data_IF_084824791781
#
_entry.id   IF_084824791781
#
_cell.length_a   1.000
_cell.length_b   1.000
_cell.length_c   1.000
_cell.angle_alpha   90.00
_cell.angle_beta   90.00
_cell.angle_gamma   90.00
#
_symmetry.space_group_name_H-M   'P 1'
#
loop_
_entity.id
_entity.type
_entity.pdbx_description
1 polymer ?
#
# COMPACT_ATOMS: atom_id res chain seq x y z
N UNK A 1 -6.21 11.38 -6.82
CA UNK A 1 -5.65 10.24 -6.95
C UNK A 1 -5.98 8.92 -6.75
N UNK A 2 -6.20 8.59 -5.38
CA UNK A 2 -6.50 7.56 -5.39
C UNK A 2 -7.88 6.77 -5.36
N UNK A 3 -8.91 7.60 -5.30
CA UNK A 3 -10.55 7.58 -5.55
C UNK A 3 -10.45 7.31 -6.96
N UNK A 4 -10.00 7.98 -8.03
CA UNK A 4 -9.56 7.95 -9.42
C UNK A 4 -8.82 6.53 -9.76
N UNK A 5 -7.96 6.08 -9.15
CA UNK A 5 -7.26 4.58 -9.79
C UNK A 5 -8.17 3.93 -9.43
N UNK A 6 -8.48 3.74 -8.06
CA UNK A 6 -9.93 3.04 -7.59
C UNK A 6 -10.81 2.70 -8.37
N UNK A 7 -11.80 3.94 -8.88
CA UNK A 7 -13.06 4.19 -10.08
C UNK A 7 -12.72 3.12 -11.22
N UNK A 8 -10.67 3.61 -11.58
CA UNK A 8 -10.39 2.95 -12.80
C UNK A 8 -10.25 1.62 -12.87
N UNK A 9 -9.88 0.82 -11.42
CA UNK A 9 -9.45 -0.69 -10.94
C UNK A 9 -10.58 -1.53 -11.34
N UNK A 10 -12.21 -0.29 -10.72
CA UNK A 10 -13.16 -1.38 -10.12
C UNK A 10 -13.82 -1.24 -12.13
N UNK A 11 -13.68 -0.53 -12.83
CA UNK A 11 -13.81 -0.64 -14.07
C UNK A 11 -13.52 -1.38 -15.03
N UNK A 12 -12.15 -1.71 -14.74
CA UNK A 12 -11.38 -2.55 -15.26
C UNK A 12 -11.67 -4.00 -15.14
N UNK A 13 -11.81 -4.48 -13.59
CA UNK A 13 -12.67 -5.62 -12.91
C UNK A 13 -13.64 -5.93 -13.30
N UNK A 14 -14.85 -5.15 -13.78
CA UNK A 14 -15.56 -5.52 -14.40
C UNK A 14 -15.67 -5.99 -16.15
N UNK A 15 -14.67 -5.30 -16.24
CA UNK A 15 -13.93 -6.35 -17.82
C UNK A 15 -13.53 -7.42 -17.86
N UNK A 16 -12.55 -7.66 -17.17
CA UNK A 16 -11.77 -8.85 -16.70
C UNK A 16 -12.50 -9.56 -15.93
N UNK A 17 -13.80 -10.05 -14.88
CA UNK A 17 -13.82 -10.65 -13.74
C UNK A 17 -14.89 -11.32 -13.74
N UNK A 18 -16.03 -10.72 -15.13
CA UNK A 18 -17.02 -10.95 -15.53
C UNK A 18 -17.26 -11.92 -16.58
N UNK A 19 -17.93 -13.60 -16.09
CA UNK A 19 -18.10 -14.42 -17.00
C UNK A 19 -19.12 -14.14 -18.13
N UNK A 20 -19.17 -13.68 -19.09
CA UNK A 20 -20.54 -13.82 -19.66
C UNK A 20 -20.54 -14.82 -21.07
N UNK A 21 -19.24 -15.27 -21.53
CA UNK A 21 -19.10 -15.92 -22.96
C UNK A 21 -19.02 -17.30 -22.62
N UNK A 22 -19.18 -17.86 -23.71
CA UNK A 22 -18.75 -19.71 -23.52
C UNK A 22 -19.50 -20.27 -22.14
N UNK A 23 -21.14 -19.67 -22.04
CA UNK A 23 -21.69 -20.32 -20.98
C UNK A 23 -20.70 -20.05 -19.55
N UNK A 24 -20.58 -18.95 -19.38
CA UNK A 24 -19.61 -18.59 -18.43
C UNK A 24 -18.74 -18.38 -17.64
N UNK A 25 -17.42 -19.09 -18.89
CA UNK A 25 -16.15 -19.47 -18.51
C UNK A 25 -15.50 -18.62 -19.69
N UNK A 26 -15.77 -17.49 -19.80
CA UNK A 26 -14.99 -16.63 -20.55
C UNK A 26 -15.31 -14.80 -20.42
N UNK A 27 -14.24 -14.35 -19.82
CA UNK A 27 -14.65 -12.78 -19.86
C UNK A 27 -14.32 -12.05 -21.34
N UNK A 28 -14.39 -10.67 -21.25
CA UNK A 28 -14.54 -10.05 -22.39
C UNK A 28 -13.13 -10.04 -22.63
N UNK A 29 -11.89 -10.04 -21.87
CA UNK A 29 -10.98 -9.89 -22.28
C UNK A 29 -10.39 -11.08 -23.34
N UNK A 30 -10.81 -12.34 -22.51
CA UNK A 30 -10.56 -14.08 -23.07
C UNK A 30 -11.01 -14.06 -24.80
N UNK A 31 -12.12 -12.97 -24.89
CA UNK A 31 -12.31 -13.30 -26.23
C UNK A 31 -12.27 -12.10 -27.52
N UNK A 32 -11.71 -11.39 -26.67
CA UNK A 32 -11.60 -9.96 -27.17
C UNK A 32 -10.21 -9.31 -27.05
N UNK A 33 -8.89 -9.08 -28.29
CA UNK A 33 -7.49 -8.94 -28.22
C UNK A 33 -7.26 -7.08 -27.65
N UNK A 34 -8.64 -6.60 -28.34
CA UNK A 34 -9.00 -5.26 -28.14
C UNK A 34 -9.09 -4.60 -26.70
N UNK A 35 -10.07 -5.65 -26.20
CA UNK A 35 -10.37 -5.70 -24.93
C UNK A 35 -9.65 -6.12 -23.76
N UNK A 36 -8.63 -6.88 -23.83
CA UNK A 36 -7.33 -7.29 -23.26
C UNK A 36 -5.94 -6.08 -23.59
N UNK A 37 -6.02 -5.47 -24.51
CA UNK A 37 -5.14 -4.00 -24.67
C UNK A 37 -5.69 -2.93 -23.59
N UNK A 38 -7.27 -2.84 -23.55
CA UNK A 38 -7.94 -1.98 -22.80
C UNK A 38 -7.67 -2.22 -21.21
N UNK A 39 -7.60 -3.34 -20.71
CA UNK A 39 -7.74 -4.06 -19.35
C UNK A 39 -6.07 -3.90 -19.40
N UNK A 40 -5.11 -3.73 -20.07
CA UNK A 40 -3.71 -3.55 -19.73
C UNK A 40 -3.58 -2.39 -19.57
N UNK A 41 -4.45 -1.37 -20.31
CA UNK A 41 -3.99 -0.22 -20.52
C UNK A 41 -4.51 0.70 -18.99
N UNK A 42 -5.82 -0.03 -18.82
CA UNK A 42 -6.26 0.44 -17.31
C UNK A 42 -5.67 0.02 -16.55
N UNK A 43 -5.29 -0.88 -16.28
CA UNK A 43 -4.22 -1.37 -15.45
C UNK A 43 -3.17 -0.35 -14.94
N UNK A 44 -2.64 -0.16 -15.72
CA UNK A 44 -1.22 0.82 -15.77
C UNK A 44 -1.72 2.04 -15.05
N UNK A 45 -2.73 2.65 -15.47
CA UNK A 45 -3.27 3.96 -14.59
C UNK A 45 -3.81 3.68 -13.89
N UNK A 46 -4.46 2.68 -13.29
CA UNK A 46 -5.18 2.75 -11.66
C UNK A 46 -4.11 1.91 -10.87
N UNK A 47 -3.05 1.02 -11.35
CA UNK A 47 -2.17 0.34 -10.19
C UNK A 47 -1.00 1.29 -9.97
N UNK A 48 -0.87 2.58 -10.73
CA UNK A 48 0.98 3.14 -10.26
C UNK A 48 0.28 4.46 -9.11
N UNK A 49 -1.23 4.67 -8.83
CA UNK A 49 -1.08 5.54 -7.36
C UNK A 49 -0.85 4.08 -6.04
N UNK A 50 -1.12 3.12 -6.65
CA UNK A 50 -1.05 2.09 -5.40
C UNK A 50 0.05 1.88 -5.18
N UNK A 51 0.74 1.20 -6.55
CA UNK A 51 2.56 1.12 -6.55
C UNK A 51 3.07 2.49 -5.74
N UNK A 52 2.99 3.53 -6.06
CA UNK A 52 3.47 5.05 -5.67
C UNK A 52 2.98 5.47 -4.52
N UNK A 53 1.88 4.81 -4.21
CA UNK A 53 2.02 4.89 -2.46
C UNK A 53 2.41 5.91 -1.54
N UNK A 54 4.04 5.09 -1.44
CA UNK A 54 4.77 5.69 -0.49
C UNK A 54 5.66 6.84 -0.62
N UNK A 55 5.98 7.15 -2.27
CA UNK A 55 6.06 8.43 -2.57
C UNK A 55 5.07 9.59 -2.25
N UNK A 56 3.47 9.29 -2.28
CA UNK A 56 2.73 10.17 -2.31
C UNK A 56 2.68 10.55 -0.54
N UNK A 57 2.63 9.26 0.37
CA UNK A 57 2.88 9.58 1.62
C UNK A 57 4.27 10.25 2.02
N UNK A 58 5.29 10.31 1.73
CA UNK A 58 6.50 10.68 2.04
C UNK A 58 6.37 12.23 1.98
N UNK A 59 6.54 12.61 0.65
CA UNK A 59 5.86 14.00 -0.09
C UNK A 59 4.52 15.06 1.23
N UNK A 60 3.73 13.84 1.74
CA UNK A 60 2.60 14.39 2.21
C UNK A 60 2.79 14.96 3.72
N UNK A 61 3.83 13.89 4.38
CA UNK A 61 4.52 14.05 5.89
C UNK A 61 5.43 15.48 5.56
N UNK A 62 6.69 15.10 4.69
CA UNK A 62 7.44 16.18 4.81
C UNK A 62 6.54 17.88 4.47
N UNK A 63 5.46 17.99 3.40
CA UNK A 63 5.35 18.80 3.15
C UNK A 63 3.88 19.69 4.53
N UNK A 64 3.54 18.61 5.26
CA UNK A 64 2.59 18.71 6.56
C UNK A 64 3.63 19.24 7.50
N UNK A 65 5.04 18.88 7.74
CA UNK A 65 5.75 19.36 8.67
C UNK A 65 6.33 19.93 8.03
N UNK A 66 6.29 21.15 7.36
CA UNK A 66 7.14 21.77 7.19
C UNK A 66 8.68 21.40 6.54
N UNK A 67 9.10 20.60 5.71
CA UNK A 67 10.83 19.98 5.56
C UNK A 67 10.61 20.28 4.01
N UNK A 68 12.01 20.08 3.61
CA UNK A 68 11.55 19.67 1.99
C UNK A 68 11.16 19.00 1.62
N UNK A 69 10.03 19.11 0.98
CA UNK A 69 8.84 18.25 -0.07
C UNK A 69 9.80 17.18 -1.32
N UNK A 70 10.67 17.95 -1.91
CA UNK A 70 11.52 17.46 -2.02
C UNK A 70 12.52 16.31 -2.44
N UNK A 71 12.73 16.22 -0.77
CA UNK A 71 13.72 15.14 -0.27
C UNK A 71 12.87 14.07 0.20
N UNK A 72 11.60 14.21 0.13
CA UNK A 72 10.43 12.95 0.42
C UNK A 72 9.68 12.29 -0.60
N UNK A 73 10.00 13.13 -1.70
CA UNK A 73 9.69 12.35 -3.16
C UNK A 73 10.79 11.44 -2.96
N UNK A 74 11.82 11.99 -3.42
CA UNK A 74 13.66 11.19 -3.33
C UNK A 74 13.17 9.87 -2.56
N UNK A 75 13.19 10.03 -0.77
CA UNK A 75 12.85 9.14 -0.18
C UNK A 75 12.30 8.42 -0.40
N UNK A 76 10.83 8.50 -0.64
CA UNK A 76 9.73 7.29 -1.47
C UNK A 76 9.97 6.96 -2.85
N UNK A 77 10.44 7.41 -3.98
CA UNK A 77 11.36 6.70 -4.88
C UNK A 77 12.35 5.82 -4.58
N UNK A 78 12.64 6.07 -3.46
CA UNK A 78 13.99 4.77 -2.67
C UNK A 78 13.28 3.46 -2.43
N UNK A 79 12.29 3.73 -1.98
CA UNK A 79 11.25 2.94 -1.02
C UNK A 79 10.58 2.04 -1.99
N UNK A 80 9.99 2.39 -3.52
CA UNK A 80 8.94 1.70 -4.42
C UNK A 80 10.77 1.22 -5.58
N UNK A 81 11.59 1.00 -5.50
CA UNK A 81 12.76 1.18 -6.63
C UNK A 81 12.69 0.11 -7.14
N UNK A 82 12.65 -0.27 -8.55
CA UNK A 82 12.26 -1.49 -9.20
C UNK A 82 13.65 -1.97 -9.53
N UNK A 83 14.88 -1.56 -8.66
CA UNK A 83 16.12 -2.38 -8.03
C UNK A 83 15.49 -3.58 -6.95
N UNK A 84 14.45 -3.13 -6.33
CA UNK A 84 13.92 -3.69 -5.47
C UNK A 84 13.25 -4.81 -6.00
N UNK A 85 13.06 -6.07 -4.77
CA UNK A 85 12.12 -7.26 -5.45
C UNK A 85 10.44 -6.24 -4.45
N UNK A 86 9.62 -6.50 -5.58
CA UNK A 86 8.39 -5.99 -5.64
C UNK A 86 7.88 -6.40 -4.74
N UNK A 87 7.05 -5.71 -3.06
CA UNK A 87 6.06 -6.00 -2.25
C UNK A 87 5.24 -7.09 -2.45
N UNK A 88 5.10 -7.06 -3.91
CA UNK A 88 3.35 -7.95 -3.89
C UNK A 88 4.10 -9.77 -4.57
N UNK A 89 5.55 -9.28 -5.00
CA UNK A 89 6.32 -10.68 -5.22
C UNK A 89 6.67 -11.56 -4.10
N UNK A 90 7.17 -10.61 -3.07
CA UNK A 90 7.56 -11.22 -1.87
C UNK A 90 6.88 -12.88 -1.39
N UNK A 91 5.64 -12.69 -1.03
CA UNK A 91 4.91 -13.84 -0.78
C UNK A 91 5.14 -15.10 -1.70
N UNK A 92 5.55 -14.60 -3.03
CA UNK A 92 5.65 -15.93 -3.90
C UNK A 92 6.81 -16.50 -4.15
N UNK A 93 7.96 -15.21 -3.36
CA UNK A 93 9.31 -15.80 -3.92
C UNK A 93 10.14 -16.74 -2.50
N UNK A 94 10.45 -17.29 -2.65
CA UNK A 94 11.53 -17.89 -1.61
C UNK A 94 12.49 -17.39 -1.07
N UNK A 95 12.95 -17.37 0.29
CA UNK A 95 13.55 -16.71 1.19
C UNK A 95 14.79 -17.05 0.73
N UNK A 96 15.28 -17.79 -0.31
CA UNK A 96 16.47 -18.16 -0.42
C UNK A 96 17.13 -16.72 -1.91
N UNK A 97 15.86 -17.19 -2.55
CA UNK A 97 15.90 -16.05 -4.18
C UNK A 97 15.89 -14.42 -3.84
N UNK A 98 15.43 -13.96 -2.74
CA UNK A 98 14.81 -12.76 -2.18
C UNK A 98 16.58 -12.41 -2.31
N UNK A 99 16.89 -11.14 -3.45
CA UNK A 99 18.26 -10.55 -3.49
C UNK A 99 18.75 -9.82 -2.20
N UNK A 100 19.89 -9.35 -1.40
CA UNK A 100 20.36 -8.53 -0.33
C UNK A 100 21.67 -8.37 -0.89
N UNK A 101 21.77 -6.81 -0.27
CA UNK A 101 23.05 -6.23 -0.22
C UNK A 101 23.76 -7.13 0.50
N UNK A 102 24.48 -7.41 0.32
CA UNK A 102 25.90 -8.35 1.06
C UNK A 102 27.18 -7.37 1.34
N UNK A 103 27.46 -6.63 3.06
CA UNK A 103 28.32 -6.02 3.19
C UNK A 103 29.53 -6.48 3.90
N UNK A 104 29.21 -7.99 3.55
CA UNK A 104 30.54 -8.49 4.05
C UNK A 104 30.17 -8.90 5.69
N UNK A 105 29.68 -8.20 6.47
CA UNK A 105 29.21 -8.26 7.89
C UNK A 105 28.12 -8.18 8.14
N UNK A 106 27.13 -7.97 7.42
CA UNK A 106 25.80 -8.14 7.51
C UNK A 106 25.09 -7.86 6.21
N UNK A 107 23.80 -8.75 6.05
CA UNK A 107 23.33 -8.15 4.86
C UNK A 107 21.70 -8.08 5.02
N UNK A 108 21.06 -7.03 3.88
CA UNK A 108 19.81 -6.26 3.87
C UNK A 108 19.44 -7.05 3.10
N UNK A 109 17.51 -7.62 3.09
CA UNK A 109 17.15 -8.02 2.05
C UNK A 109 16.70 -7.02 1.00
N UNK A 110 16.62 -6.63 -0.48
CA UNK A 110 16.34 -5.80 -1.23
C UNK A 110 14.78 -5.76 -1.36
N UNK A 111 13.80 -5.57 -0.40
CA UNK A 111 12.69 -5.66 -0.41
C UNK A 111 12.02 -3.63 -0.45
N UNK A 112 11.11 -3.96 -1.50
CA UNK A 112 10.23 -3.08 -2.07
C UNK A 112 9.07 -2.89 -0.55
N UNK A 113 8.76 -1.50 -1.00
CA UNK A 113 7.53 -1.26 0.27
C UNK A 113 6.05 -0.38 -0.54
N UNK A 114 5.99 -1.18 -1.60
CA UNK A 114 4.92 -0.82 -2.76
C UNK A 114 3.73 -1.18 -1.70
N UNK A 115 2.67 0.03 -1.98
CA UNK A 115 1.50 0.32 -0.92
C UNK A 115 1.71 0.02 0.15
N UNK A 116 2.80 -0.09 0.98
CA UNK A 116 3.03 -0.14 2.15
C UNK A 116 2.82 1.39 3.44
N UNK A 117 2.20 1.12 4.01
CA UNK A 117 1.88 2.56 4.94
C UNK A 117 2.98 2.70 5.63
N UNK A 118 2.87 2.06 6.50
CA UNK A 118 4.02 2.11 7.84
C UNK A 118 4.94 2.51 7.96
N UNK A 119 5.86 1.26 6.86
CA UNK A 119 7.55 1.62 6.21
C UNK A 119 7.52 3.27 6.18
N UNK A 120 6.32 3.42 4.92
CA UNK A 120 6.75 4.90 4.47
C UNK A 120 6.37 5.95 5.27
N UNK A 121 5.55 5.89 6.29
CA UNK A 121 5.11 6.75 7.25
C UNK A 121 6.64 7.42 8.37
N UNK A 122 6.85 5.94 8.59
CA UNK A 122 8.19 5.72 9.65
C UNK A 122 9.54 6.34 8.82
N UNK A 123 9.83 5.94 7.75
CA UNK A 123 10.92 6.84 6.85
C UNK A 123 10.52 8.13 7.02
N UNK A 124 9.33 8.76 6.96
CA UNK A 124 9.31 9.76 6.30
C UNK A 124 9.31 10.67 8.17
N UNK A 125 9.08 10.50 8.03
CA UNK A 125 9.06 11.16 9.97
C UNK A 125 10.67 11.00 10.42
N UNK A 126 11.18 9.76 9.94
CA UNK A 126 12.92 10.02 10.25
C UNK A 126 13.68 11.11 9.68
N UNK A 127 13.30 11.03 7.95
CA UNK A 127 13.40 12.43 7.04
C UNK A 127 13.46 13.69 7.80
N UNK A 128 12.14 13.57 8.27
CA UNK A 128 11.80 14.92 9.38
C UNK A 128 12.58 15.51 9.93
N UNK A 129 12.90 14.43 10.95
CA UNK A 129 13.72 14.89 12.24
C UNK A 129 15.04 15.22 11.89
N UNK A 130 15.77 14.02 10.94
CA UNK A 130 17.43 13.80 10.84
C UNK A 130 17.77 15.92 10.12
N UNK A 131 16.41 16.01 9.02
CA UNK A 131 16.60 17.62 8.19
C UNK A 131 16.42 18.70 8.89
N UNK A 132 15.36 18.35 10.23
CA UNK A 132 15.26 19.70 11.60
C UNK A 132 16.64 19.50 12.62
N UNK A 133 17.05 18.27 12.57
CA UNK A 133 18.49 18.20 13.26
C UNK A 133 19.69 18.60 12.48
N UNK A 134 19.61 18.13 11.40
CA UNK A 134 20.84 18.67 10.55
C UNK A 134 20.72 20.13 10.33
N UNK A 135 19.40 21.00 10.24
CA UNK A 135 19.41 22.68 10.08
C UNK A 135 20.12 23.06 11.40
N UNK A 136 19.87 22.65 12.16
CA UNK A 136 20.39 23.26 13.73
C UNK A 136 22.05 23.03 13.93
N UNK A 137 22.59 22.07 13.19
CA UNK A 137 23.89 22.13 13.82
C UNK A 137 25.23 22.78 12.63
N UNK A 138 24.54 22.45 11.40
CA UNK A 138 24.76 22.59 9.72
C UNK A 138 25.44 24.25 9.94
N UNK A 139 26.66 25.03 9.87
CA UNK A 139 26.88 26.50 9.29
C UNK A 139 26.17 26.93 7.83
N UNK A 140 25.32 28.21 8.31
CA UNK A 140 24.80 28.40 7.39
C UNK A 140 25.62 28.25 5.51
N UNK A 141 26.73 28.47 5.54
CA UNK A 141 27.93 28.14 4.12
C UNK A 141 27.56 27.08 3.50
N UNK A 142 27.27 25.99 4.37
CA UNK A 142 27.62 24.69 3.90
C UNK A 142 26.07 23.67 4.23
N UNK A 143 25.09 24.59 4.80
CA UNK A 143 23.55 23.93 5.05
C UNK A 143 22.76 23.46 3.92
N UNK A 144 23.08 23.86 2.55
CA UNK A 144 22.35 23.89 1.29
C UNK A 144 23.02 22.42 0.72
N UNK A 145 24.12 21.75 0.80
CA UNK A 145 24.38 20.80 0.40
C UNK A 145 24.31 19.41 1.49
N UNK A 146 25.05 20.09 3.03
CA UNK A 146 24.85 19.01 3.76
C UNK A 146 24.05 18.43 4.51
N UNK A 147 22.68 19.25 4.90
CA UNK A 147 21.67 19.15 5.40
C UNK A 147 20.88 18.17 4.71
N UNK A 148 20.76 18.87 3.12
CA UNK A 148 19.67 17.66 2.40
C UNK A 148 20.36 16.30 2.25
N UNK A 149 21.71 16.04 1.18
CA UNK A 149 22.47 15.05 1.87
C UNK A 149 22.38 13.86 3.02
N UNK A 150 22.95 14.46 4.38
CA UNK A 150 22.83 13.58 5.04
C UNK A 150 21.59 13.67 5.48
N UNK A 151 20.55 14.08 5.93
CA UNK A 151 19.35 13.73 6.66
C UNK A 151 18.63 12.46 5.10
N UNK A 152 18.88 12.55 4.16
CA UNK A 152 18.14 12.19 2.90
C UNK A 152 19.23 10.44 3.08
N UNK A 153 20.55 10.42 2.66
CA UNK A 153 21.39 9.29 3.22
C UNK A 153 20.97 8.54 4.44
N UNK A 154 20.93 9.00 5.47
CA UNK A 154 20.57 8.45 6.67
C UNK A 154 19.51 8.09 6.76
N UNK A 155 17.96 8.65 6.35
CA UNK A 155 17.37 8.19 5.84
C UNK A 155 16.76 6.65 5.78
N UNK A 156 17.09 6.75 4.50
CA UNK A 156 17.14 5.60 3.49
C UNK A 156 17.86 4.73 3.95
N UNK A 157 18.97 4.91 4.26
CA UNK A 157 19.85 3.66 5.37
C UNK A 157 18.75 3.21 6.74
N UNK A 158 18.48 4.17 7.52
CA UNK A 158 17.32 3.82 8.49
C UNK A 158 16.26 3.14 8.14
N UNK A 159 15.62 3.38 6.76
CA UNK A 159 14.40 2.88 6.36
C UNK A 159 14.39 1.67 5.70
N UNK A 160 15.43 1.12 5.31
CA UNK A 160 15.87 -0.05 4.93
C UNK A 160 16.67 -1.13 5.57
N UNK A 161 17.26 -0.58 6.97
CA UNK A 161 18.12 -1.83 7.60
C UNK A 161 16.95 -1.56 8.76
N UNK A 162 16.38 -1.01 9.22
CA UNK A 162 15.36 -1.25 11.00
C UNK A 162 13.84 -0.64 10.55
N UNK A 163 13.73 0.32 9.70
CA UNK A 163 12.17 0.76 9.72
C UNK A 163 11.15 0.08 9.13
N UNK A 164 12.12 -0.57 7.62
CA UNK A 164 11.06 -0.77 6.74
C UNK A 164 10.70 -2.90 7.00
N UNK A 165 12.11 -3.44 8.05
CA UNK A 165 11.88 -4.71 8.08
C UNK A 165 10.79 -4.63 9.79
N UNK A 166 11.12 -3.49 10.82
CA UNK A 166 10.00 -3.67 11.76
C UNK A 166 8.45 -3.10 11.21
N UNK A 167 8.16 -1.96 10.18
CA UNK A 167 6.90 -2.25 9.62
C UNK A 167 6.43 -3.06 9.21
N UNK A 168 7.12 -4.23 7.99
CA UNK A 168 6.81 -5.39 7.83
C UNK A 168 6.51 -6.65 8.48
N UNK A 169 7.21 -6.53 9.98
CA UNK A 169 6.64 -7.38 10.77
C UNK A 169 5.47 -7.05 11.65
N UNK A 170 4.92 -5.75 11.27
CA UNK A 170 3.96 -5.18 12.34
C UNK A 170 2.88 -5.61 11.72
N UNK A 171 2.89 -5.56 10.33
CA UNK A 171 2.36 -6.05 8.89
C UNK A 171 1.77 -7.52 9.12
N UNK A 172 2.66 -8.62 9.03
CA UNK A 172 2.49 -9.71 9.13
C UNK A 172 2.15 -10.39 10.42
N UNK A 173 2.24 -9.38 11.65
CA UNK A 173 1.71 -9.87 12.87
C UNK A 173 0.01 -9.93 13.08
N UNK A 174 0.03 -8.45 12.19
CA UNK A 174 -1.62 -7.99 11.91
C UNK A 174 -1.98 -9.10 11.50
N UNK A 175 -1.55 -9.50 10.09
CA UNK A 175 -1.70 -10.53 9.18
C UNK A 175 -1.96 -12.27 9.87
N UNK A 176 -1.13 -12.63 10.36
CA UNK A 176 -1.19 -13.92 11.47
C UNK A 176 -2.31 -13.76 12.37
N UNK A 177 -2.76 -12.69 12.52
CA UNK A 177 -4.10 -12.52 13.83
C UNK A 177 -5.40 -12.73 12.77
N UNK A 178 -5.08 -11.78 11.83
CA UNK A 178 -6.56 -12.05 10.90
C UNK A 178 -6.71 -13.28 10.36
N UNK A 179 -5.93 -14.23 10.22
CA UNK A 179 -5.48 -15.87 9.67
C UNK A 179 -6.23 -16.48 10.39
N UNK A 180 -5.66 -16.71 11.86
CA UNK A 180 -6.06 -16.99 12.98
C UNK A 180 -7.66 -17.27 13.02
N UNK A 181 -8.41 -15.69 13.28
CA UNK A 181 -9.52 -15.83 13.57
C UNK A 181 -10.19 -16.28 12.17
N UNK A 182 -9.76 -15.94 11.14
CA UNK A 182 -10.70 -16.70 10.04
C UNK A 182 -10.85 -18.08 10.17
N UNK A 183 -9.46 -18.84 10.22
CA UNK A 183 -9.90 -20.04 10.26
C UNK A 183 -10.25 -20.83 11.54
N UNK A 184 -10.05 -19.76 12.53
CA UNK A 184 -10.60 -20.56 14.01
C UNK A 184 -11.79 -20.92 13.90
N UNK A 185 -12.29 -21.70 15.10
CA UNK A 185 -13.69 -21.95 15.37
C UNK A 185 -14.80 -20.94 15.78
N UNK A 186 -13.90 -19.73 15.59
CA UNK A 186 -15.14 -18.37 16.19
C UNK A 186 -15.03 -17.59 15.04
N UNK A 187 -14.85 -18.34 13.95
CA UNK A 187 -14.53 -17.44 12.39
C UNK A 187 -16.34 -16.13 12.05
N UNK A 188 -17.42 -16.92 12.63
CA UNK A 188 -18.74 -15.93 12.26
C UNK A 188 -18.51 -14.74 12.97
N UNK A 189 -17.89 -14.79 14.86
CA UNK A 189 -17.89 -13.32 15.01
C UNK A 189 -16.45 -12.60 15.31
N UNK A 190 -15.61 -13.70 14.62
CA UNK A 190 -14.45 -12.46 14.14
C UNK A 190 -14.67 -11.84 13.19
N UNK A 191 -15.53 -12.58 11.81
CA UNK A 191 -15.93 -12.18 10.94
C UNK A 191 -16.75 -10.64 10.55
N UNK A 192 -17.52 -10.66 12.07
CA UNK A 192 -18.59 -9.56 12.19
C UNK A 192 -17.56 -8.68 12.36
N UNK A 193 -16.44 -8.76 13.80
CA UNK A 193 -15.83 -7.67 14.49
C UNK A 193 -14.92 -6.95 13.28
N UNK A 194 -14.25 -7.92 12.40
CA UNK A 194 -13.23 -7.71 11.48
C UNK A 194 -14.15 -6.86 10.24
N UNK A 195 -15.39 -7.03 10.19
CA UNK A 195 -16.52 -6.47 8.97
C UNK A 195 -16.50 -4.98 10.01
N UNK A 196 -16.83 -4.65 10.93
CA UNK A 196 -16.93 -3.71 12.20
C UNK A 196 -15.42 -2.82 11.92
N UNK A 197 -14.41 -3.40 12.39
CA UNK A 197 -13.13 -2.59 12.27
C UNK A 197 -12.37 -2.46 11.26
N UNK A 198 -12.49 -3.32 9.88
CA UNK A 198 -11.86 -2.59 9.03
C UNK A 198 -12.26 -1.30 8.15
N UNK A 199 -13.26 -0.58 8.40
CA UNK A 199 -13.64 0.65 8.58
C UNK A 199 -13.05 1.39 8.78
N UNK A 200 -12.57 1.71 10.17
CA UNK A 200 -10.97 2.26 10.69
C UNK A 200 -9.76 1.79 10.06
N UNK A 201 -9.60 0.65 9.91
CA UNK A 201 -8.27 0.50 9.08
C UNK A 201 -8.13 0.72 7.55
N UNK A 202 -9.20 0.93 7.22
CA UNK A 202 -9.08 1.64 5.45
C UNK A 202 -8.74 3.35 5.99
N UNK A 203 -9.74 3.92 7.07
CA UNK A 203 -8.68 5.39 7.45
C UNK A 203 -7.26 5.26 7.45
N UNK A 204 -7.00 4.68 8.11
CA UNK A 204 -5.46 4.33 8.60
C UNK A 204 -4.29 4.45 7.75
N UNK A 205 -5.12 3.39 6.41
CA UNK A 205 -4.30 2.79 5.40
C UNK A 205 -3.63 1.32 5.72
N UNK A 206 -4.29 0.75 6.43
CA UNK A 206 -3.47 -0.50 7.36
C UNK A 206 -4.45 -1.49 5.96
N UNK A 207 -5.22 -1.33 5.68
CA UNK A 207 -5.98 -2.41 5.19
C UNK A 207 -5.58 -3.04 3.73
N UNK A 208 -4.60 -2.15 3.09
CA UNK A 208 -3.05 -2.69 1.78
C UNK A 208 -2.63 -4.14 2.49
N UNK A 209 -2.84 -4.41 3.76
CA UNK A 209 -1.91 -5.40 3.97
C UNK A 209 -2.58 -6.86 4.41
N UNK A 210 -4.02 -6.44 4.36
CA UNK A 210 -4.84 -7.42 3.80
C UNK A 210 -4.81 -8.62 2.86
N UNK A 211 -3.90 -7.53 1.15
CA UNK A 211 -3.67 -8.22 0.34
C UNK A 211 -2.31 -9.38 0.51
N UNK A 212 -1.69 -9.67 1.33
CA UNK A 212 -0.60 -10.13 1.54
C UNK A 212 -1.45 -11.76 2.14
N UNK A 213 -2.55 -10.98 3.15
CA UNK A 213 -2.81 -12.56 3.69
C UNK A 213 -3.86 -13.45 2.92
N UNK A 214 -4.50 -12.42 2.28
CA UNK A 214 -5.84 -13.01 0.39
C UNK A 214 -4.85 -13.91 -0.41
N UNK A 215 -3.06 -13.51 -0.79
CA UNK A 215 -2.85 -14.12 -1.84
C UNK A 215 -2.44 -15.39 -0.55
N UNK A 216 -2.03 -15.69 0.77
CA UNK A 216 -1.81 -16.73 1.02
C UNK A 216 -2.58 -17.72 1.62
N UNK A 217 -4.31 -16.67 1.74
CA UNK A 217 -5.50 -18.13 1.73
C UNK A 217 -5.50 -18.40 0.36
N UNK A 218 -4.83 -17.84 -0.77
CA UNK A 218 -5.52 -18.75 -2.16
C UNK A 218 -4.37 -19.13 -2.11
N UNK A 219 -3.25 -19.41 -2.00
CA UNK A 219 -2.07 -20.44 -1.69
C UNK A 219 -2.47 -21.53 -1.46
N UNK A 220 -2.91 -21.36 0.05
CA UNK A 220 -3.35 -22.52 0.77
C UNK A 220 -3.99 -23.42 0.63
N UNK A 221 -5.45 -22.60 0.75
CA UNK A 221 -6.57 -23.21 0.62
C UNK A 221 -7.56 -23.36 -1.09
N UNK A 222 -6.57 -22.78 -1.61
CA UNK A 222 -7.07 -22.11 -3.29
C UNK A 222 -8.31 -21.52 -3.35
N UNK A 223 -8.34 -20.66 -2.52
CA UNK A 223 -9.54 -19.57 -2.29
C UNK A 223 -9.06 -18.58 -1.00
N UNK A 224 -9.93 -17.36 -1.17
CA UNK A 224 -10.12 -16.91 0.45
C UNK A 224 -11.56 -16.43 0.61
N UNK A 225 -11.50 -16.05 1.68
CA UNK A 225 -12.64 -15.62 2.92
C UNK A 225 -12.87 -13.93 3.17
N UNK A 226 -11.14 -13.31 2.81
CA UNK A 226 -11.25 -12.19 3.49
C UNK A 226 -11.92 -11.36 2.44
N UNK A 227 -11.81 -11.48 1.02
CA UNK A 227 -12.35 -10.68 0.11
C UNK A 227 -13.52 -10.41 0.11
N UNK A 228 -14.70 -11.78 0.46
CA UNK A 228 -15.97 -11.05 0.88
C UNK A 228 -16.13 -10.44 1.58
N UNK A 229 -15.76 -11.03 2.83
CA UNK A 229 -15.98 -10.05 3.81
C UNK A 229 -15.55 -8.33 3.67
N UNK A 230 -14.30 -8.06 3.24
CA UNK A 230 -13.74 -6.81 2.69
C UNK A 230 -14.92 -5.83 1.67
N UNK A 231 -15.07 -6.36 0.93
CA UNK A 231 -16.12 -6.49 -0.06
C UNK A 231 -17.19 -6.21 0.94
N UNK A 232 -17.92 -6.41 1.58
CA UNK A 232 -19.56 -5.88 2.25
C UNK A 232 -18.76 -5.04 2.99
N UNK A 233 -18.07 -4.95 3.56
CA UNK A 233 -17.73 -3.56 4.44
C UNK A 233 -17.51 -2.17 3.36
N UNK A 234 -16.77 -2.44 2.81
CA UNK A 234 -16.65 -1.41 1.29
C UNK A 234 -18.04 -0.96 0.99
N UNK A 235 -18.71 -1.85 0.68
CA UNK A 235 -20.35 -1.37 0.08
C UNK A 235 -21.12 -0.69 1.20
N UNK A 236 -20.94 -1.14 2.36
CA UNK A 236 -21.71 -0.58 3.98
C UNK A 236 -21.02 0.75 3.77
N UNK A 237 -20.02 0.76 3.62
CA UNK A 237 -18.94 2.72 3.70
C UNK A 237 -19.56 2.56 2.58
N UNK A 238 -19.46 2.60 1.13
CA UNK A 238 -20.56 3.69 -0.04
C UNK A 238 -21.76 4.28 0.03
N UNK A 239 -22.47 3.23 0.96
CA UNK A 239 -23.93 3.56 1.08
C UNK A 239 -24.51 3.98 2.02
N UNK A 240 -23.78 4.31 3.17
CA UNK A 240 -23.44 5.15 4.35
C UNK A 240 -23.02 6.82 3.60
N UNK A 241 -22.32 6.55 2.59
CA UNK A 241 -21.67 7.75 2.06
C UNK A 241 -23.08 8.59 1.20
N UNK A 242 -23.65 7.77 0.29
CA UNK A 242 -24.59 7.67 -0.66
C UNK A 242 -26.05 8.23 0.40
N UNK A 243 -25.95 7.87 1.36
CA UNK A 243 -27.18 8.84 2.50
C UNK A 243 -26.87 9.75 2.82
N UNK A 244 -25.79 10.17 3.38
CA UNK A 244 -25.13 11.31 3.73
C UNK A 244 -25.09 12.39 2.80
N UNK A 245 -25.13 12.24 1.29
CA UNK A 245 -25.03 12.81 0.09
C UNK A 245 -26.43 13.45 0.05
N UNK A 246 -27.10 11.99 0.29
CA UNK A 246 -28.82 12.35 0.27
C UNK A 246 -29.17 13.56 1.17
N UNK A 247 -28.69 13.39 2.28
CA UNK A 247 -29.51 14.06 3.78
C UNK A 247 -28.67 15.50 3.15
N UNK A 248 -27.88 15.65 2.86
CA UNK A 248 -27.29 16.86 3.02
C UNK A 248 -27.23 18.04 1.24
N UNK A 249 -27.82 16.91 0.88
CA UNK A 249 -27.91 17.58 -0.92
C UNK A 249 -28.59 18.96 -1.08
N UNK A 250 -29.28 19.37 -0.25
CA UNK A 250 -29.53 20.92 0.08
C UNK A 250 -28.87 21.81 0.56
N UNK A 251 -27.51 21.10 1.21
CA UNK A 251 -26.21 22.28 1.93
C UNK A 251 -25.66 22.82 0.88
N UNK A 252 -25.58 24.39 0.68
CA UNK A 252 -24.41 24.20 -0.25
C UNK A 252 -22.71 24.17 0.35
N UNK A 253 -22.83 24.41 1.75
CA UNK A 253 -21.13 24.01 2.18
C UNK A 253 -20.94 22.92 2.47
N UNK A 254 -21.75 21.66 2.07
CA UNK A 254 -21.23 20.13 1.90
C UNK A 254 -21.22 19.76 0.66
N UNK A 255 -21.59 20.35 -0.66
CA UNK A 255 -21.49 19.77 -1.64
C UNK A 255 -19.47 20.21 -2.21
#
# INVERSE_FOLDING_TARGET
AIITGGLILGFRNCIDSIYFFNNGTQTLCDISQFWSGVDSFLWLIGEAIFHMLPVCICWSVTKKMGTTQSLGIVLGLTLVSGQLLNAYAVASTAAADIPKWDFGFFTINMIGYQAQVIPAMLAAFTLVYLERFFRKICPPVISMIVVPFCSLVLSVIIAHTVLGPIGWKIGTFISDIVYAGISGSFRVVFGAIFGFVYAPLVITGLHHMSNAIDMQLIADFGGTMLWPMIALSNVAQGSAVLGMIYLQRKNAAAQ
#
